data_IF_744599166066
#
_entry.id   IF_744599166066
#
_cell.length_a   1.000
_cell.length_b   1.000
_cell.length_c   1.000
_cell.angle_alpha   90.00
_cell.angle_beta   90.00
_cell.angle_gamma   90.00
#
_symmetry.space_group_name_H-M   'P 1'
#
loop_
_entity.id
_entity.type
_entity.pdbx_description
1 polymer ?
#
# COMPACT_ATOMS: atom_id res chain seq x y z
N UNK A 1 -1.60 -3.83 4.11
CA UNK A 1 -2.88 -3.22 4.22
C UNK A 1 -2.86 -1.46 4.23
N UNK A 2 -3.81 -1.34 4.02
CA UNK A 2 -3.93 0.43 3.44
C UNK A 2 -4.96 0.62 4.48
N UNK A 3 -4.66 2.52 4.64
CA UNK A 3 -4.76 3.19 5.71
C UNK A 3 -6.41 3.59 5.55
N UNK A 4 -6.76 3.84 4.95
CA UNK A 4 -8.25 4.21 4.31
C UNK A 4 -9.06 3.90 2.92
N UNK A 5 -10.12 3.05 3.35
CA UNK A 5 -10.89 2.99 1.86
C UNK A 5 -12.38 3.87 2.31
N UNK A 6 -12.29 4.24 0.96
CA UNK A 6 -13.48 5.18 1.27
C UNK A 6 -14.38 4.55 -0.50
N UNK A 7 -15.69 4.56 -0.06
CA UNK A 7 -16.51 3.71 -0.62
C UNK A 7 -16.77 5.04 -1.51
N UNK A 8 -17.31 4.55 -2.79
CA UNK A 8 -17.85 5.65 -4.52
C UNK A 8 -18.78 6.19 -3.88
N UNK A 9 -19.68 6.14 -2.98
CA UNK A 9 -20.88 7.12 -2.85
C UNK A 9 -20.60 7.98 -1.81
N UNK A 10 -19.68 7.98 -0.94
CA UNK A 10 -19.22 8.51 0.01
C UNK A 10 -17.87 9.39 -0.58
N UNK A 11 -17.27 8.86 -1.33
CA UNK A 11 -16.39 9.75 -2.11
C UNK A 11 -17.22 10.89 -2.84
N UNK A 12 -18.15 10.90 -3.12
CA UNK A 12 -18.69 12.13 -4.16
C UNK A 12 -19.22 13.25 -3.07
N UNK A 13 -19.32 13.00 -1.81
CA UNK A 13 -18.91 13.44 -0.26
C UNK A 13 -17.86 14.06 0.15
N UNK A 14 -16.77 13.69 -0.50
CA UNK A 14 -15.62 14.13 -0.39
C UNK A 14 -14.25 14.82 -1.30
N UNK A 15 -14.00 15.78 -1.47
CA UNK A 15 -13.27 16.37 -2.16
C UNK A 15 -11.99 15.64 -2.10
N UNK A 16 -12.05 14.87 -3.69
CA UNK A 16 -10.37 14.25 -3.87
C UNK A 16 -9.08 14.82 -3.69
N UNK A 17 -8.50 14.01 -3.20
CA UNK A 17 -6.87 14.84 -2.68
C UNK A 17 -6.44 15.21 -4.48
N UNK A 18 -5.78 16.67 -4.79
CA UNK A 18 -5.35 17.05 -5.69
C UNK A 18 -4.25 16.40 -6.44
N UNK A 19 -3.25 15.73 -5.46
CA UNK A 19 -2.67 14.62 -6.07
C UNK A 19 -3.16 13.02 -5.81
N UNK A 20 -3.21 12.37 -6.68
CA UNK A 20 -3.54 10.73 -7.01
C UNK A 20 -2.73 10.28 -7.92
N UNK A 21 -2.20 8.84 -7.21
CA UNK A 21 -2.18 8.48 -7.89
C UNK A 21 -2.80 6.70 -8.29
N UNK A 22 -3.17 6.90 -9.80
CA UNK A 22 -4.08 5.79 -10.15
C UNK A 22 -3.54 4.54 -10.30
N UNK A 23 -4.03 3.22 -9.64
CA UNK A 23 -3.17 2.00 -8.96
C UNK A 23 -4.45 0.61 -8.85
N UNK A 24 -3.56 -0.30 -8.75
CA UNK A 24 -4.32 -1.42 -8.05
C UNK A 24 -4.60 -0.79 -6.72
N UNK A 25 -5.54 -0.93 -5.70
CA UNK A 25 -5.80 -0.46 -4.62
C UNK A 25 -6.25 -1.96 -3.64
N UNK A 26 -6.71 -2.94 -4.15
CA UNK A 26 -6.89 -4.11 -3.91
C UNK A 26 -7.24 -5.40 -4.49
N UNK A 27 -6.81 -6.37 -4.38
CA UNK A 27 -7.15 -7.76 -5.15
C UNK A 27 -7.95 -8.64 -3.90
N UNK A 28 -8.99 -9.15 -4.77
CA UNK A 28 -9.71 -10.19 -4.05
C UNK A 28 -10.19 -11.58 -4.99
N UNK A 29 -10.87 -11.83 -4.50
CA UNK A 29 -11.31 -13.17 -5.15
C UNK A 29 -12.29 -12.88 -6.81
N UNK A 30 -12.70 -12.04 -6.55
CA UNK A 30 -13.50 -11.27 -7.74
C UNK A 30 -12.07 -10.53 -8.93
N UNK A 31 -10.88 -10.37 -8.61
CA UNK A 31 -10.41 -10.20 -9.54
C UNK A 31 -9.55 -8.72 -8.70
N UNK A 32 -8.49 -8.27 -9.72
CA UNK A 32 -7.89 -6.76 -8.96
C UNK A 32 -9.13 -5.37 -8.94
N UNK A 33 -9.00 -4.75 -7.94
CA UNK A 33 -9.62 -3.43 -7.67
C UNK A 33 -9.03 -2.39 -8.00
N UNK A 34 -9.17 -1.36 -8.98
CA UNK A 34 -8.22 -0.33 -9.64
C UNK A 34 -9.25 0.78 -9.09
N UNK A 35 -8.51 1.52 -8.92
CA UNK A 35 -8.78 3.16 -8.50
C UNK A 35 -7.63 4.04 -8.12
N UNK A 36 -7.92 5.43 -7.42
CA UNK A 36 -6.95 5.91 -6.53
C UNK A 36 -6.44 6.27 -5.66
N UNK A 37 -5.61 6.45 -5.45
CA UNK A 37 -5.17 6.38 -4.26
C UNK A 37 -4.27 8.38 -4.07
N UNK A 38 -4.89 8.89 -2.87
CA UNK A 38 -4.15 10.12 -2.65
C UNK A 38 -4.06 10.64 -0.69
N UNK A 39 -3.46 11.96 -0.79
CA UNK A 39 -3.15 12.06 0.67
C UNK A 39 -4.16 13.39 1.11
N UNK A 40 -4.89 12.91 2.34
CA UNK A 40 -5.77 13.34 2.67
C UNK A 40 -5.18 14.65 3.94
N UNK A 41 -6.27 15.30 3.91
CA UNK A 41 -5.45 16.45 4.77
C UNK A 41 -5.33 15.91 6.59
N UNK A 42 -6.74 15.56 6.94
CA UNK A 42 -6.83 14.87 8.13
C UNK A 42 -8.21 13.96 8.36
N UNK A 43 -7.93 12.80 9.17
CA UNK A 43 -8.58 11.84 9.91
C UNK A 43 -9.38 12.29 11.16
N UNK A 44 -10.23 12.37 11.48
CA UNK A 44 -11.13 12.45 12.73
C UNK A 44 -11.07 11.41 13.20
N UNK A 45 -11.03 10.72 14.36
CA UNK A 45 -11.08 9.02 14.92
C UNK A 45 -11.35 9.51 16.35
N UNK A 46 -12.62 9.83 16.51
CA UNK A 46 -12.90 10.62 18.33
C UNK A 46 -12.23 11.88 18.40
N UNK A 47 -11.38 11.34 19.42
CA UNK A 47 -10.46 12.61 20.19
C UNK A 47 -9.11 12.82 19.21
N UNK A 48 -9.36 12.57 18.42
CA UNK A 48 -7.88 12.31 17.15
C UNK A 48 -7.99 12.38 16.14
N UNK A 49 -6.95 13.18 15.86
CA UNK A 49 -6.57 13.78 14.66
C UNK A 49 -5.43 13.35 14.09
N UNK A 50 -5.43 12.69 12.74
CA UNK A 50 -4.90 11.89 11.86
C UNK A 50 -4.45 12.47 10.91
N UNK A 51 -3.26 13.04 10.69
CA UNK A 51 -2.66 14.03 9.31
C UNK A 51 -2.05 12.93 8.31
N UNK A 52 -2.63 13.81 6.79
CA UNK A 52 -1.61 13.09 5.86
C UNK A 52 -1.79 11.47 5.68
N UNK A 53 -3.38 11.35 5.99
CA UNK A 53 -3.75 9.80 6.02
C UNK A 53 -3.84 9.50 4.19
N UNK A 54 -3.05 8.61 3.88
CA UNK A 54 -3.47 7.91 2.87
C UNK A 54 -4.59 7.22 2.20
N UNK A 55 -5.63 7.51 1.74
CA UNK A 55 -6.41 6.94 1.17
C UNK A 55 -7.28 6.56 -0.42
N UNK A 56 -7.47 5.23 -0.06
CA UNK A 56 -7.79 4.82 -1.39
C UNK A 56 -9.15 5.09 -1.98
N UNK A 57 -9.78 5.30 -3.43
CA UNK A 57 -11.08 6.13 -4.07
C UNK A 57 -11.31 4.66 -5.07
N UNK A 58 -12.08 3.62 -4.67
CA UNK A 58 -12.44 2.60 -5.73
C UNK A 58 -12.65 3.34 -7.37
N UNK A 59 -12.38 2.85 -8.17
CA UNK A 59 -13.41 3.60 -9.60
C UNK A 59 -14.45 2.68 -9.40
N UNK A 60 -15.46 3.42 -9.96
CA UNK A 60 -17.35 2.85 -10.18
C UNK A 60 -17.75 1.94 -10.76
N UNK A 61 -16.64 1.41 -11.07
CA UNK A 61 -17.00 -0.07 -12.46
C UNK A 61 -15.91 -1.13 -11.31
N UNK A 62 -15.35 -0.76 -10.60
CA UNK A 62 -14.45 -1.86 -9.32
C UNK A 62 -16.03 -2.84 -8.98
N UNK A 63 -15.82 -4.24 -8.88
CA UNK A 63 -16.46 -5.23 -8.68
C UNK A 63 -16.91 -5.34 -7.30
N UNK A 64 -16.32 -4.25 -6.26
CA UNK A 64 -16.88 -4.52 -5.05
C UNK A 64 -18.01 -3.82 -4.48
N UNK A 65 -18.43 -2.77 -5.32
CA UNK A 65 -19.81 -2.15 -5.06
C UNK A 65 -20.96 -2.79 -5.07
N UNK A 66 -21.18 -3.76 -5.81
CA UNK A 66 -22.54 -4.50 -6.02
C UNK A 66 -22.59 -5.48 -5.34
N UNK A 67 -21.63 -6.52 -4.41
CA UNK A 67 -22.05 -7.39 -3.41
C UNK A 67 -22.46 -6.55 -1.99
N UNK A 68 -21.79 -5.94 -1.85
CA UNK A 68 -22.15 -5.16 -0.32
C UNK A 68 -23.95 -4.37 -0.23
N UNK A 69 -24.23 -3.99 -1.92
CA UNK A 69 -25.57 -3.58 -1.93
C UNK A 69 -26.26 -4.68 -1.92
N UNK A 70 -26.42 -5.84 -2.23
CA UNK A 70 -27.26 -6.91 -2.04
C UNK A 70 -27.14 -7.23 -0.34
N UNK A 71 -26.20 -7.13 0.40
CA UNK A 71 -26.39 -7.41 1.52
C UNK A 71 -26.94 -5.90 2.64
N UNK A 72 -27.25 -5.45 1.69
CA UNK A 72 -27.96 -3.87 2.30
C UNK A 72 -26.92 -3.38 3.74
N UNK A 73 -25.58 -3.57 3.40
CA UNK A 73 -24.36 -2.91 4.42
C UNK A 73 -23.91 -1.68 3.97
N UNK A 74 -25.19 -0.46 4.65
CA UNK A 74 -24.20 0.69 4.28
C UNK A 74 -23.36 1.08 4.98
N UNK A 75 -22.60 1.19 4.38
CA UNK A 75 -20.80 1.29 4.83
C UNK A 75 -20.11 2.96 3.84
N UNK A 76 -19.53 3.73 4.41
CA UNK A 76 -19.22 4.74 3.69
C UNK A 76 -17.51 4.47 3.52
N UNK A 77 -16.83 3.47 4.36
CA UNK A 77 -15.44 3.05 4.51
C UNK A 77 -15.07 2.00 5.44
N UNK A 78 -14.04 1.85 5.17
CA UNK A 78 -12.86 0.63 5.73
C UNK A 78 -11.69 1.43 6.48
N UNK A 79 -11.80 1.42 7.72
CA UNK A 79 -10.21 1.65 8.28
C UNK A 79 -9.53 0.48 8.20
N UNK A 80 -8.22 0.71 7.47
CA UNK A 80 -7.21 -0.12 7.22
C UNK A 80 -6.40 -0.34 8.69
N UNK A 81 -5.72 -1.54 8.77
CA UNK A 81 -4.76 -1.84 9.55
C UNK A 81 -3.31 -0.73 9.89
N UNK A 82 -3.62 0.06 9.24
CA UNK A 82 -2.17 0.88 8.74
C UNK A 82 -2.57 2.32 9.52
N UNK A 83 -4.12 2.54 10.04
CA UNK A 83 -4.35 3.47 10.97
C UNK A 83 -4.35 3.23 12.06
N UNK A 84 -4.77 1.92 12.00
CA UNK A 84 -5.14 0.73 13.43
C UNK A 84 -4.11 0.90 14.42
N UNK A 85 -2.68 0.50 13.45
CA UNK A 85 -1.53 0.25 14.22
C UNK A 85 -0.56 1.36 14.79
N UNK A 86 -1.64 2.27 14.79
CA UNK A 86 -1.27 3.67 15.44
C UNK A 86 -1.22 3.54 16.85
N UNK A 87 -2.19 2.90 17.21
CA UNK A 87 -3.01 2.76 18.16
C UNK A 87 -2.39 1.53 19.06
N UNK A 88 -3.22 1.19 20.43
CA UNK A 88 -3.52 0.05 21.11
C UNK A 88 -4.99 0.20 21.05
N UNK A 89 -5.56 -0.74 20.55
CA UNK A 89 -6.85 -0.76 20.30
C UNK A 89 -7.27 -2.28 21.32
N UNK A 90 -8.63 -1.83 21.58
CA UNK A 90 -9.28 -3.22 22.40
C UNK A 90 -10.54 -2.93 22.23
N UNK A 91 -11.31 -3.94 21.62
CA UNK A 91 -12.56 -3.70 21.56
C UNK A 91 -13.41 -4.66 22.33
N UNK A 92 -14.03 -3.97 22.61
CA UNK A 92 -15.25 -4.36 23.65
C UNK A 92 -16.66 -4.69 23.10
N UNK A 93 -16.91 -6.04 23.33
CA UNK A 93 -17.81 -6.14 21.95
C UNK A 93 -19.29 -6.05 22.93
N UNK A 94 -19.54 -6.73 24.44
CA UNK A 94 -20.54 -6.59 24.84
C UNK A 94 -20.90 -5.36 25.20
N UNK A 95 -20.28 -3.96 24.92
CA UNK A 95 -20.16 -2.78 25.53
C UNK A 95 -20.48 -2.37 23.54
N UNK A 96 -20.65 -3.07 22.67
CA UNK A 96 -19.90 -2.26 21.64
C UNK A 96 -19.14 -1.21 21.23
N UNK A 97 -17.61 -1.37 22.54
CA UNK A 97 -16.93 -0.19 21.95
C UNK A 97 -15.60 -0.44 21.79
N UNK A 98 -14.96 0.51 20.65
CA UNK A 98 -13.84 0.47 20.46
C UNK A 98 -12.79 1.77 21.59
N UNK A 99 -11.80 0.88 22.08
CA UNK A 99 -11.20 2.15 23.21
C UNK A 99 -9.39 2.31 22.17
N UNK A 100 -9.31 3.60 21.98
CA UNK A 100 -7.71 3.71 21.42
C UNK A 100 -6.99 4.69 22.21
N UNK A 101 -5.51 3.94 22.30
CA UNK A 101 -4.47 4.94 22.84
C UNK A 101 -3.48 4.97 22.07
N UNK A 102 -2.94 6.31 21.65
CA UNK A 102 -2.01 5.94 20.66
C UNK A 102 -0.50 5.37 21.52
N UNK A 103 0.42 4.91 20.34
CA UNK A 103 1.34 4.20 20.58
C UNK A 103 2.53 4.92 20.11
N UNK A 104 3.64 4.26 20.10
CA UNK A 104 5.23 5.00 19.39
C UNK A 104 5.12 5.31 17.88
N UNK A 105 4.08 4.36 17.03
CA UNK A 105 3.73 4.50 15.71
C UNK A 105 2.45 5.77 15.33
N UNK A 106 2.07 6.15 16.23
CA UNK A 106 0.72 7.26 16.23
C UNK A 106 1.42 8.51 14.89
N UNK A 107 2.82 9.00 15.59
CA UNK A 107 3.04 10.13 14.51
C UNK A 107 3.96 10.12 13.37
N UNK A 108 4.30 8.22 13.15
CA UNK A 108 4.99 8.40 12.15
C UNK A 108 4.14 8.96 10.83
N UNK A 109 5.00 9.43 9.66
CA UNK A 109 4.24 9.25 8.27
C UNK A 109 3.48 8.65 7.46
N UNK A 110 2.79 8.70 6.54
CA UNK A 110 2.18 7.71 6.06
C UNK A 110 2.87 7.65 4.39
N UNK A 111 3.31 6.26 4.21
CA UNK A 111 4.11 6.89 2.86
C UNK A 111 3.36 5.86 1.92
N UNK A 112 3.42 6.23 0.76
CA UNK A 112 2.44 4.70 -0.84
C UNK A 112 3.67 4.45 -1.65
N UNK A 113 3.85 3.70 -1.35
CA UNK A 113 5.17 2.53 -1.99
C UNK A 113 5.47 3.72 -2.78
N UNK A 114 7.33 3.36 -1.78
CA UNK A 114 7.73 4.70 -2.32
C UNK A 114 9.00 4.07 -3.90
N UNK A 115 9.31 3.12 -3.72
CA UNK A 115 9.70 2.55 -4.80
C UNK A 115 9.00 2.57 -6.33
N UNK A 116 7.94 3.03 -6.03
CA UNK A 116 6.69 2.01 -7.55
C UNK A 116 6.46 0.67 -8.12
N UNK A 117 7.07 -0.53 -7.05
CA UNK A 117 7.27 -1.40 -7.25
C UNK A 117 6.15 -2.08 -6.64
N UNK A 118 5.32 -3.51 -7.29
CA UNK A 118 4.47 -4.87 -6.60
C UNK A 118 5.71 -6.22 -6.45
N UNK A 119 5.65 -6.61 -5.15
CA UNK A 119 6.44 -7.57 -5.48
C UNK A 119 6.11 -9.04 -4.95
N UNK A 120 5.83 -10.08 -5.18
CA UNK A 120 4.96 -11.33 -4.92
C UNK A 120 5.94 -12.49 -4.51
N UNK A 121 6.27 -13.01 -3.64
CA UNK A 121 6.54 -14.24 -3.15
C UNK A 121 6.01 -15.28 -4.51
N UNK A 122 6.95 -16.41 -4.97
CA UNK A 122 6.74 -17.38 -6.07
C UNK A 122 7.28 -18.56 -5.62
N UNK A 123 7.00 -19.86 -5.71
CA UNK A 123 7.35 -21.26 -5.26
C UNK A 123 6.95 -22.11 -4.17
N UNK A 124 6.94 -22.96 -3.97
CA UNK A 124 6.40 -23.96 -2.59
C UNK A 124 7.35 -23.18 -1.34
N UNK A 125 8.38 -22.87 -1.18
CA UNK A 125 9.16 -22.44 -0.08
C UNK A 125 8.95 -20.69 -0.42
N UNK A 126 8.42 -19.64 -1.10
CA UNK A 126 7.73 -18.25 -1.32
C UNK A 126 9.23 -17.56 -1.12
N UNK A 127 10.52 -18.00 -1.54
CA UNK A 127 11.72 -17.76 -1.41
C UNK A 127 11.89 -17.08 -2.66
N UNK A 128 11.44 -16.91 -4.37
CA UNK A 128 11.63 -16.39 -5.24
C UNK A 128 10.88 -15.21 -5.07
N UNK A 129 10.78 -13.59 -5.41
CA UNK A 129 10.84 -12.14 -5.82
C UNK A 129 10.17 -12.39 -6.91
N UNK A 130 9.19 -11.95 -7.21
CA UNK A 130 8.89 -11.41 -8.98
C UNK A 130 8.35 -9.91 -8.33
N UNK A 131 9.07 -8.82 -9.49
CA UNK A 131 8.49 -7.88 -9.20
C UNK A 131 6.85 -8.03 -10.88
N UNK A 132 5.70 -8.29 -9.64
CA UNK A 132 4.93 -8.00 -11.06
C UNK A 132 4.20 -6.91 -11.83
N UNK A 133 4.54 -5.46 -10.81
CA UNK A 133 4.03 -4.33 -11.52
C UNK A 133 5.51 -3.71 -11.01
N UNK A 134 5.45 -2.47 -12.13
CA UNK A 134 6.07 -1.37 -11.73
C UNK A 134 5.57 0.23 -12.42
N UNK A 135 5.07 0.80 -11.13
CA UNK A 135 4.44 2.10 -11.49
C UNK A 135 5.25 2.69 -12.27
N UNK A 136 4.30 3.37 -13.25
CA UNK A 136 4.74 4.51 -15.06
C UNK A 136 5.31 5.43 -13.89
N UNK A 137 6.19 6.39 -14.46
CA UNK A 137 6.94 7.18 -13.72
C UNK A 137 8.04 6.82 -12.39
N UNK A 138 7.48 6.17 -11.76
CA UNK A 138 8.18 5.92 -10.45
C UNK A 138 9.83 5.87 -10.34
N UNK A 139 10.36 5.97 -9.08
CA UNK A 139 11.92 5.77 -9.12
C UNK A 139 12.50 4.27 -9.80
N UNK A 140 11.54 3.53 -9.54
CA UNK A 140 12.05 2.09 -10.07
C UNK A 140 11.57 2.11 -11.87
N UNK A 141 10.73 2.65 -12.12
CA UNK A 141 10.71 3.08 -13.71
C UNK A 141 11.59 3.56 -14.18
N UNK A 142 11.62 4.80 -13.76
CA UNK A 142 12.86 5.44 -14.18
C UNK A 142 14.58 5.06 -14.39
N UNK A 143 14.61 4.20 -13.51
CA UNK A 143 16.07 3.41 -13.22
C UNK A 143 15.94 2.03 -14.43
N UNK A 144 14.68 1.96 -14.82
CA UNK A 144 14.99 0.43 -15.86
C UNK A 144 14.52 -1.08 -15.18
N UNK A 145 13.93 -0.83 -14.02
CA UNK A 145 12.96 -2.13 -13.24
C UNK A 145 11.81 -2.82 -14.33
N UNK A 146 11.37 -4.05 -14.40
CA UNK A 146 10.84 -4.01 -15.21
C UNK A 146 9.84 -5.16 -14.68
N UNK A 147 8.44 -5.27 -15.13
CA UNK A 147 7.91 -6.43 -14.70
C UNK A 147 8.42 -7.89 -15.18
N UNK A 148 8.51 -8.75 -14.57
CA UNK A 148 9.11 -9.98 -15.08
C UNK A 148 10.53 -9.90 -14.14
N UNK A 149 11.31 -8.83 -13.57
CA UNK A 149 12.41 -9.41 -12.63
C UNK A 149 11.89 -10.25 -11.83
N UNK A 150 13.35 -11.11 -11.94
CA UNK A 150 13.50 -11.86 -10.27
C UNK A 150 14.32 -11.22 -9.31
N UNK A 151 14.20 -10.64 -8.17
CA UNK A 151 14.75 -9.87 -7.01
C UNK A 151 15.76 -10.58 -6.24
N UNK A 152 17.61 -10.78 -6.92
CA UNK A 152 18.30 -11.94 -5.75
C UNK A 152 19.04 -11.08 -5.18
N UNK A 153 19.03 -9.48 -4.74
CA UNK A 153 19.26 -9.28 -3.29
C UNK A 153 18.74 -7.78 -3.90
N UNK A 154 18.77 -7.33 -2.71
CA UNK A 154 18.24 -5.50 -2.35
C UNK A 154 19.42 -5.07 -1.25
N UNK A 155 20.04 -4.12 -1.34
CA UNK A 155 20.83 -3.60 -1.06
C UNK A 155 21.95 -4.41 -0.09
N UNK A 156 22.39 -5.24 -1.38
CA UNK A 156 23.01 -6.40 -0.65
C UNK A 156 22.87 -7.71 -0.10
N UNK A 157 21.65 -7.75 0.43
CA UNK A 157 21.14 -8.61 1.42
C UNK A 157 20.57 -9.66 0.07
N UNK A 158 20.94 -10.98 0.46
CA UNK A 158 20.07 -11.75 -0.80
C UNK A 158 18.84 -12.34 -0.04
N UNK A 159 17.99 -12.56 -1.01
CA UNK A 159 16.49 -12.27 -1.06
C UNK A 159 16.01 -14.17 -0.09
N UNK A 160 16.84 -14.82 -0.34
CA UNK A 160 16.83 -16.11 -0.02
C UNK A 160 16.81 -16.19 1.57
N UNK A 161 17.24 -14.85 2.27
CA UNK A 161 17.62 -14.93 3.30
C UNK A 161 16.61 -13.85 3.86
N UNK A 162 15.47 -13.12 3.28
CA UNK A 162 15.00 -12.17 3.72
C UNK A 162 13.14 -13.23 3.34
N UNK A 163 12.06 -12.53 4.52
CA UNK A 163 10.61 -12.66 3.94
C UNK A 163 9.97 -11.31 3.27
N UNK A 164 8.56 -12.02 2.64
CA UNK A 164 8.48 -10.50 1.54
C UNK A 164 8.25 -9.40 1.88
N UNK A 165 7.69 -9.60 3.40
CA UNK A 165 7.77 -8.20 4.18
C UNK A 165 8.80 -7.28 4.83
N UNK A 166 10.03 -7.75 5.20
CA UNK A 166 11.63 -7.54 4.82
C UNK A 166 11.36 -6.55 3.47
N UNK A 167 11.57 -7.49 2.53
CA UNK A 167 11.73 -6.60 0.93
C UNK A 167 10.93 -5.57 0.87
N UNK A 168 9.44 -5.67 1.16
CA UNK A 168 8.32 -4.51 1.31
C UNK A 168 8.74 -3.07 2.30
N UNK A 169 9.47 -4.10 3.43
CA UNK A 169 10.29 -2.78 3.95
C UNK A 169 11.67 -2.32 3.85
N UNK A 170 12.52 -2.76 2.48
CA UNK A 170 13.65 -1.84 2.10
C UNK A 170 12.94 -0.76 1.17
N UNK A 171 11.63 -1.41 0.48
CA UNK A 171 11.33 -0.68 -0.77
C UNK A 171 10.42 0.13 -0.44
N UNK A 172 10.06 0.75 1.08
CA UNK A 172 9.23 1.69 1.39
C UNK A 172 9.86 2.48 2.90
N UNK A 173 11.09 2.69 2.88
CA UNK A 173 11.47 3.02 4.40
C UNK A 173 11.33 4.75 4.71
N UNK A 174 11.82 5.28 3.91
CA UNK A 174 11.28 7.02 3.46
C UNK A 174 12.34 7.37 2.47
N UNK A 175 11.30 8.54 2.29
CA UNK A 175 11.59 8.97 0.80
C UNK A 175 13.13 9.50 0.69
N UNK A 176 14.00 9.50 -0.51
CA UNK A 176 15.46 9.63 -0.74
C UNK A 176 16.39 9.05 -0.71
N UNK A 177 15.97 7.91 0.44
CA UNK A 177 16.85 6.31 1.14
C UNK A 177 17.51 5.76 -0.47
N UNK A 178 18.59 5.46 -0.97
CA UNK A 178 19.26 4.74 -2.13
C UNK A 178 18.36 3.17 -1.81
N UNK A 179 17.86 2.57 -3.23
CA UNK A 179 17.63 1.14 -2.88
C UNK A 179 19.08 0.39 -3.80
N UNK A 180 19.60 -0.18 -3.96
CA UNK A 180 20.25 -0.99 -5.04
C UNK A 180 19.35 -2.26 -5.08
N UNK A 181 19.10 -2.78 -5.97
CA UNK A 181 18.35 -3.94 -6.55
C UNK A 181 19.17 -4.95 -7.46
N UNK A 182 19.73 -5.98 -7.28
CA UNK A 182 20.11 -6.79 -8.47
C UNK A 182 19.14 -7.72 -8.47
N UNK A 183 19.00 -8.14 -10.11
CA UNK A 183 17.94 -8.89 -10.50
C UNK A 183 18.03 -9.13 -11.76
N UNK A 184 17.37 -10.57 -11.63
CA UNK A 184 17.10 -11.62 -13.27
C UNK A 184 16.49 -11.17 -13.93
N UNK A 185 17.06 -10.92 -14.90
CA UNK A 185 15.78 -10.81 -16.10
C UNK A 185 16.52 -11.87 -17.17
N UNK A 186 15.38 -12.71 -17.21
CA UNK A 186 15.65 -13.99 -18.13
C UNK A 186 17.42 -14.27 -17.45
N UNK A 187 18.09 -14.44 -18.82
CA UNK A 187 18.80 -14.65 -18.07
C UNK A 187 20.66 -14.23 -17.86
N UNK A 188 20.03 -12.71 -17.60
CA UNK A 188 20.82 -12.10 -17.32
C UNK A 188 20.45 -11.30 -15.78
N UNK A 189 21.90 -10.73 -15.33
CA UNK A 189 21.65 -10.05 -13.58
C UNK A 189 22.12 -8.56 -14.50
N UNK A 190 21.37 -7.58 -13.48
CA UNK A 190 20.98 -6.58 -13.72
C UNK A 190 21.44 -6.29 -11.90
N UNK A 191 22.33 -4.83 -12.00
CA UNK A 191 22.38 -4.65 -10.88
C UNK A 191 21.49 -2.62 -11.29
N UNK A 192 20.32 -2.63 -9.87
CA UNK A 192 19.91 -1.20 -10.65
C UNK A 192 19.61 -0.11 -9.13
N UNK A 193 19.58 0.91 -9.41
CA UNK A 193 20.22 1.68 -8.14
C UNK A 193 18.93 2.48 -8.51
N UNK A 194 18.34 3.49 -7.43
CA UNK A 194 17.28 4.63 -7.50
C UNK A 194 16.87 4.86 -6.08
N UNK A 195 16.64 6.17 -6.14
CA UNK A 195 15.75 6.60 -4.34
C UNK A 195 14.63 6.71 -4.19
N UNK A 196 13.76 6.49 -3.27
CA UNK A 196 12.82 6.16 -2.76
C UNK A 196 12.12 7.48 -3.04
N UNK A 197 10.83 7.62 -3.31
CA UNK A 197 9.79 8.92 -3.72
C UNK A 197 8.97 8.74 -3.32
N UNK A 198 8.56 9.81 -2.44
CA UNK A 198 6.40 10.23 -2.16
C UNK A 198 6.00 10.61 -3.09
N UNK A 199 5.01 9.99 -4.32
CA UNK A 199 4.27 10.85 -5.33
C UNK A 199 3.32 11.71 -4.68
N UNK A 200 2.73 11.38 -3.61
CA UNK A 200 1.69 11.99 -3.05
C UNK A 200 1.77 12.81 -2.04
#
# INVERSE_FOLDING_TARGET
SHGLLVETEAATRIHLPEKTVHNIIGRGIGGEIVGKTGRIQSLELGQFSIHGVLANFPDSNSYFTDTLKYFRVDRNGTLGGEILSRFTVVFNFPQEKIFLKKNSEFKKAFYFNLSGLNVKAKGSSLNVFEITDVRANSAADRAGVQRGDLIASINGVLVKELHLNQINGFLNTKPGRKVRLEVRRGNTMKSIEFRLEDQI
#
